data_IF_210258206153
#
_entry.id   IF_210258206153
#
_cell.length_a   1.000
_cell.length_b   1.000
_cell.length_c   1.000
_cell.angle_alpha   90.00
_cell.angle_beta   90.00
_cell.angle_gamma   90.00
#
_symmetry.space_group_name_H-M   'P 1'
#
loop_
_entity.id
_entity.type
_entity.pdbx_description
1 polymer ?
#
# COMPACT_ATOMS: atom_id res chain seq x y z
N UNK A 1 -31.09 -30.94 41.93
CA UNK A 1 -30.99 -31.74 41.06
C UNK A 1 -31.64 -31.34 39.93
N UNK A 2 -32.23 -30.72 39.64
CA UNK A 2 -33.27 -30.27 38.56
C UNK A 2 -32.18 -28.23 38.42
N UNK A 3 -32.25 -27.92 39.44
CA UNK A 3 -31.27 -26.96 39.21
C UNK A 3 -29.70 -27.00 38.11
N UNK A 4 -29.11 -27.29 38.93
CA UNK A 4 -27.71 -28.27 38.85
C UNK A 4 -27.88 -28.71 37.00
N UNK A 5 -28.77 -29.04 36.37
CA UNK A 5 -28.99 -29.39 35.22
C UNK A 5 -29.27 -28.41 34.23
N UNK A 6 -30.18 -27.41 34.74
CA UNK A 6 -30.54 -25.97 34.08
C UNK A 6 -29.04 -25.37 34.03
N UNK A 7 -28.22 -25.10 35.31
CA UNK A 7 -26.83 -24.52 34.67
C UNK A 7 -26.01 -24.80 33.89
N UNK A 8 -25.95 -26.55 33.67
CA UNK A 8 -25.41 -26.80 33.16
C UNK A 8 -25.59 -27.33 31.75
N UNK A 9 -26.66 -27.37 31.28
CA UNK A 9 -27.52 -26.60 29.63
C UNK A 9 -27.31 -25.23 29.46
N UNK A 10 -26.76 -24.08 30.21
CA UNK A 10 -26.54 -22.90 30.03
C UNK A 10 -25.30 -22.87 29.68
N UNK A 11 -24.27 -23.63 30.38
CA UNK A 11 -22.64 -23.51 29.73
C UNK A 11 -22.80 -24.37 28.87
N UNK A 12 -23.58 -25.67 28.49
CA UNK A 12 -23.35 -26.18 26.90
C UNK A 12 -24.01 -25.01 26.23
N UNK A 13 -25.09 -24.30 26.05
CA UNK A 13 -25.37 -23.12 24.63
C UNK A 13 -24.31 -22.21 24.71
N UNK A 14 -23.46 -21.95 26.01
CA UNK A 14 -22.45 -21.00 25.58
C UNK A 14 -21.60 -21.71 24.70
N UNK A 15 -21.15 -22.77 25.37
CA UNK A 15 -19.96 -23.61 24.07
C UNK A 15 -20.92 -23.84 23.13
N UNK A 16 -21.83 -24.17 22.53
CA UNK A 16 -22.31 -24.17 21.25
C UNK A 16 -22.36 -22.73 20.15
N UNK A 17 -22.71 -21.79 21.09
CA UNK A 17 -22.16 -20.40 20.55
C UNK A 17 -21.17 -20.02 20.28
N UNK A 18 -20.02 -19.79 21.41
CA UNK A 18 -18.82 -20.03 20.71
C UNK A 18 -18.17 -20.80 19.35
N UNK A 19 -18.63 -22.37 19.50
CA UNK A 19 -18.28 -23.28 18.52
C UNK A 19 -18.32 -22.52 17.11
N UNK A 20 -20.14 -21.85 16.97
CA UNK A 20 -20.83 -21.40 16.20
C UNK A 20 -20.43 -19.92 15.42
N UNK A 21 -19.23 -19.37 16.60
CA UNK A 21 -18.81 -18.10 16.31
C UNK A 21 -19.96 -17.46 16.40
N UNK A 22 -20.83 -17.12 17.12
CA UNK A 22 -21.65 -16.49 17.78
C UNK A 22 -21.18 -15.97 19.25
N UNK A 23 -20.94 -14.59 19.08
CA UNK A 23 -19.84 -14.17 20.18
C UNK A 23 -20.89 -12.98 20.83
N UNK A 24 -21.89 -12.94 20.35
CA UNK A 24 -22.88 -11.58 21.21
C UNK A 24 -22.99 -12.32 22.65
N UNK A 25 -23.01 -10.98 23.68
CA UNK A 25 -23.29 -10.81 24.52
C UNK A 25 -24.60 -11.81 25.60
N UNK A 26 -24.21 -12.95 26.13
CA UNK A 26 -25.02 -13.60 27.01
C UNK A 26 -25.41 -13.41 28.46
N UNK A 27 -26.35 -13.17 29.05
CA UNK A 27 -26.70 -12.76 30.24
C UNK A 27 -26.34 -14.43 30.84
N UNK A 28 -25.80 -13.99 32.23
CA UNK A 28 -25.50 -15.37 32.99
C UNK A 28 -26.17 -15.63 33.81
N UNK A 29 -28.00 -16.17 33.97
CA UNK A 29 -28.57 -16.64 34.61
C UNK A 29 -27.90 -17.62 35.85
N UNK A 30 -26.95 -17.69 36.07
CA UNK A 30 -26.53 -18.87 37.17
C UNK A 30 -25.62 -18.33 38.40
N UNK A 31 -26.26 -18.88 39.39
CA UNK A 31 -26.45 -18.22 40.45
C UNK A 31 -25.14 -17.72 41.37
N UNK A 32 -24.42 -16.86 41.91
CA UNK A 32 -23.27 -16.66 42.43
C UNK A 32 -22.43 -18.13 43.21
N UNK A 33 -23.65 -18.57 44.17
CA UNK A 33 -23.56 -19.53 45.27
C UNK A 33 -22.77 -20.75 44.19
N UNK A 34 -23.62 -20.96 43.06
CA UNK A 34 -23.08 -22.45 42.25
C UNK A 34 -21.62 -22.65 41.72
N UNK A 35 -21.53 -23.59 42.03
CA UNK A 35 -19.52 -24.18 41.35
C UNK A 35 -19.18 -23.75 40.27
N UNK A 36 -20.60 -23.78 39.33
CA UNK A 36 -20.63 -23.37 37.86
C UNK A 36 -20.78 -22.00 37.69
N UNK A 37 -21.01 -21.45 38.56
CA UNK A 37 -21.00 -19.74 38.03
C UNK A 37 -18.97 -19.10 37.77
N UNK A 38 -18.48 -19.70 38.07
CA UNK A 38 -17.05 -19.15 38.27
C UNK A 38 -16.88 -20.26 36.97
N UNK A 39 -17.04 -21.00 36.42
CA UNK A 39 -16.84 -21.59 34.46
C UNK A 39 -17.96 -20.49 33.64
N UNK A 40 -19.20 -20.38 34.29
CA UNK A 40 -19.96 -19.38 33.21
C UNK A 40 -18.98 -18.22 33.12
N UNK A 41 -18.33 -17.94 33.80
CA UNK A 41 -17.29 -16.29 34.40
C UNK A 41 -16.81 -16.38 33.06
N UNK A 42 -15.77 -17.58 33.10
CA UNK A 42 -14.61 -17.84 32.24
C UNK A 42 -14.86 -17.81 31.04
N UNK A 43 -16.42 -18.49 30.67
CA UNK A 43 -16.79 -18.48 29.13
C UNK A 43 -17.15 -16.97 28.60
N UNK A 44 -17.79 -16.36 29.54
CA UNK A 44 -18.26 -14.80 29.37
C UNK A 44 -17.02 -13.85 29.24
N UNK A 45 -15.91 -14.05 30.01
CA UNK A 45 -14.61 -13.47 29.32
C UNK A 45 -14.45 -14.12 28.09
N UNK A 46 -14.45 -15.63 27.87
CA UNK A 46 -13.71 -15.65 26.20
C UNK A 46 -14.61 -15.26 25.51
N UNK A 47 -16.03 -15.39 25.54
CA UNK A 47 -17.13 -14.46 24.47
C UNK A 47 -16.48 -13.49 24.14
N UNK A 48 -16.72 -12.20 25.41
CA UNK A 48 -15.70 -11.07 24.79
C UNK A 48 -14.72 -10.55 24.72
N UNK A 49 -14.10 -11.81 24.69
CA UNK A 49 -12.80 -11.70 23.88
C UNK A 49 -12.75 -11.85 22.51
N UNK A 50 -13.34 -13.08 22.27
CA UNK A 50 -14.15 -13.33 21.20
C UNK A 50 -14.46 -12.35 20.09
N UNK A 51 -15.38 -11.59 20.61
CA UNK A 51 -16.30 -10.88 20.17
C UNK A 51 -15.63 -9.51 19.61
N UNK A 52 -14.36 -9.23 20.30
CA UNK A 52 -13.65 -8.20 20.06
C UNK A 52 -12.68 -8.18 18.94
N UNK A 53 -12.14 -9.83 18.72
CA UNK A 53 -11.58 -10.14 17.64
C UNK A 53 -12.25 -10.39 16.42
N UNK A 54 -13.53 -11.07 16.53
CA UNK A 54 -14.85 -10.89 15.55
C UNK A 54 -14.65 -9.45 14.95
N UNK A 55 -15.13 -8.42 15.98
CA UNK A 55 -15.36 -6.83 14.82
C UNK A 55 -14.03 -6.49 14.58
N UNK A 56 -12.57 -6.38 14.80
CA UNK A 56 -11.43 -6.15 14.15
C UNK A 56 -11.04 -6.78 13.48
N UNK A 57 -11.57 -8.24 13.09
CA UNK A 57 -10.98 -8.74 11.92
C UNK A 57 -12.02 -8.76 10.77
N UNK A 58 -13.30 -8.10 11.00
CA UNK A 58 -14.10 -8.01 10.21
C UNK A 58 -14.14 -6.57 9.96
N UNK A 59 -13.99 -5.29 10.55
CA UNK A 59 -12.71 -4.67 9.54
C UNK A 59 -12.08 -4.34 8.82
N UNK A 60 -11.33 -5.35 9.41
CA UNK A 60 -10.11 -5.32 8.53
C UNK A 60 -10.21 -6.50 7.34
N UNK A 61 -11.51 -6.82 7.47
CA UNK A 61 -11.80 -7.80 5.94
C UNK A 61 -12.19 -6.89 5.00
N UNK A 62 -13.09 -5.84 5.44
CA UNK A 62 -13.38 -4.36 4.36
C UNK A 62 -12.23 -3.67 3.89
N UNK A 63 -11.20 -3.48 4.93
CA UNK A 63 -9.89 -2.82 4.14
C UNK A 63 -9.05 -3.38 2.83
N UNK A 64 -9.47 -4.87 3.24
CA UNK A 64 -8.90 -5.56 2.40
C UNK A 64 -8.91 -5.13 0.46
N UNK A 65 -10.41 -5.52 0.39
CA UNK A 65 -10.59 -5.23 -1.33
C UNK A 65 -10.52 -3.54 -1.38
N UNK A 66 -10.31 -2.67 -0.18
CA UNK A 66 -9.82 -1.46 -0.80
C UNK A 66 -8.53 -1.70 -1.29
N UNK A 67 -7.52 -2.24 -0.27
CA UNK A 67 -6.13 -2.31 -0.67
C UNK A 67 -5.79 -2.94 -1.95
N UNK A 68 -6.73 -4.06 -2.83
CA UNK A 68 -6.48 -4.43 -3.50
C UNK A 68 -7.14 -3.86 -4.88
N UNK A 69 -8.07 -3.04 -4.72
CA UNK A 69 -8.36 -2.01 -6.06
C UNK A 69 -7.30 -1.39 -5.88
N UNK A 70 -6.86 0.07 -4.84
CA UNK A 70 -5.63 0.68 -5.14
C UNK A 70 -4.07 0.37 -5.68
N UNK A 71 -4.23 -1.09 -5.35
CA UNK A 71 -3.05 -1.99 -6.29
C UNK A 71 -3.46 -1.83 -6.93
N UNK A 72 -4.60 -2.56 -7.98
CA UNK A 72 -4.68 -2.35 -9.34
C UNK A 72 -4.71 -0.99 -9.82
N UNK A 73 -5.24 -0.32 -9.57
CA UNK A 73 -4.96 1.24 -10.23
C UNK A 73 -3.80 1.58 -10.43
N UNK A 74 -2.72 1.43 -8.81
CA UNK A 74 -1.46 1.59 -9.62
C UNK A 74 -1.07 1.07 -10.55
N UNK A 75 -1.16 -0.48 -10.59
CA UNK A 75 -0.55 -1.19 -11.92
C UNK A 75 -1.13 -0.66 -13.33
N UNK A 76 -2.54 -0.40 -13.43
CA UNK A 76 -2.79 0.10 -14.45
C UNK A 76 -2.27 1.63 -15.45
N UNK A 77 -2.25 2.36 -14.21
CA UNK A 77 -1.60 3.38 -14.19
C UNK A 77 -0.32 3.59 -14.67
N UNK A 78 0.71 2.75 -13.90
CA UNK A 78 2.50 2.20 -14.59
C UNK A 78 2.26 1.56 -15.75
N UNK A 79 1.04 0.76 -15.95
CA UNK A 79 1.24 0.39 -17.55
C UNK A 79 0.70 1.41 -18.58
N UNK A 80 -0.07 2.35 -18.11
CA UNK A 80 -0.58 2.98 -19.51
C UNK A 80 0.57 4.62 -19.44
N UNK A 81 1.25 4.50 -18.35
CA UNK A 81 2.44 5.64 -18.42
C UNK A 81 3.83 4.89 -19.02
N UNK A 82 3.98 3.77 -18.81
CA UNK A 82 4.97 3.36 -19.22
C UNK A 82 4.89 2.98 -20.97
N UNK A 83 3.27 2.95 -21.38
CA UNK A 83 3.65 2.47 -22.51
C UNK A 83 3.60 4.14 -23.61
N UNK A 84 2.75 4.83 -23.10
CA UNK A 84 3.20 6.21 -23.34
C UNK A 84 4.56 6.37 -23.59
N UNK A 85 5.25 6.64 -22.48
CA UNK A 85 6.69 6.78 -22.55
C UNK A 85 7.47 6.30 -23.73
N UNK A 86 7.12 4.82 -24.08
CA UNK A 86 7.42 4.07 -25.08
C UNK A 86 7.26 4.33 -26.22
N UNK A 87 6.04 4.87 -26.29
CA UNK A 87 5.27 5.34 -27.80
C UNK A 87 6.39 6.68 -27.89
N UNK A 88 6.84 7.54 -27.02
CA UNK A 88 7.46 8.51 -27.38
C UNK A 88 9.04 7.92 -27.55
N UNK A 89 9.57 7.49 -27.17
CA UNK A 89 10.65 6.60 -27.42
C UNK A 89 11.02 6.18 -28.57
N UNK A 90 9.97 5.66 -29.40
CA UNK A 90 9.96 5.20 -30.45
C UNK A 90 10.04 6.56 -31.59
N UNK A 91 9.21 7.22 -30.85
CA UNK A 91 9.34 8.97 -31.82
C UNK A 91 10.63 9.35 -31.94
N UNK A 92 11.08 9.53 -30.92
CA UNK A 92 12.29 10.61 -30.83
C UNK A 92 13.47 9.14 -31.51
N UNK A 93 13.23 7.72 -31.84
CA UNK A 93 14.37 7.33 -32.39
C UNK A 93 14.07 7.59 -34.12
N UNK A 94 12.60 7.71 -34.54
CA UNK A 94 12.62 7.91 -35.54
C UNK A 94 12.89 9.43 -35.92
N UNK A 95 12.54 10.22 -35.48
CA UNK A 95 13.34 11.87 -35.14
C UNK A 95 14.91 11.57 -35.31
N UNK A 96 15.62 11.25 -34.59
CA UNK A 96 17.27 10.80 -34.83
C UNK A 96 17.49 10.72 -35.74
N UNK A 97 16.94 9.15 -36.68
CA UNK A 97 17.21 9.00 -37.95
C UNK A 97 16.93 9.44 -39.12
N UNK A 98 15.84 10.37 -38.97
CA UNK A 98 15.62 11.79 -39.96
C UNK A 98 16.49 12.42 -39.88
N UNK A 99 17.40 13.18 -38.35
CA UNK A 99 18.54 14.04 -38.56
C UNK A 99 19.81 13.15 -38.88
N UNK A 100 19.92 12.27 -39.00
CA UNK A 100 21.07 11.26 -39.57
C UNK A 100 21.06 11.29 -41.01
N UNK A 101 20.30 11.25 -41.50
CA UNK A 101 19.60 11.29 -42.98
C UNK A 101 20.16 12.18 -43.75
N UNK A 102 19.35 13.82 -43.09
CA UNK A 102 19.95 15.03 -43.26
C UNK A 102 20.96 15.24 -43.36
N UNK A 103 21.75 15.27 -41.92
CA UNK A 103 22.87 15.37 -41.76
C UNK A 103 24.23 14.36 -43.02
N UNK A 104 23.71 13.49 -43.53
CA UNK A 104 24.13 12.90 -44.47
C UNK A 104 24.43 13.71 -45.52
N UNK A 105 22.64 13.69 -46.16
CA UNK A 105 22.27 14.90 -47.13
C UNK A 105 23.05 15.97 -47.49
N UNK A 106 23.25 16.54 -46.34
CA UNK A 106 23.75 18.14 -45.87
C UNK A 106 25.33 17.74 -46.06
N UNK A 107 26.08 16.91 -45.79
CA UNK A 107 27.73 16.96 -46.19
C UNK A 107 27.68 16.20 -47.88
N UNK A 108 26.62 15.61 -48.48
CA UNK A 108 26.81 15.93 -49.80
C UNK A 108 26.84 16.89 -50.48
N UNK A 109 25.75 17.27 -49.95
CA UNK A 109 25.69 18.57 -50.96
C UNK A 109 26.39 19.95 -50.60
N UNK A 110 27.18 19.57 -49.68
CA UNK A 110 28.87 20.39 -49.21
C UNK A 110 29.61 19.99 -49.92
N UNK A 111 29.80 18.73 -50.66
CA UNK A 111 30.84 17.91 -50.63
C UNK A 111 30.84 18.72 -52.56
N UNK A 112 29.69 18.69 -53.11
CA UNK A 112 28.94 18.78 -54.21
C UNK A 112 28.96 20.05 -55.21
N UNK A 113 29.17 21.49 -53.77
CA UNK A 113 29.22 22.37 -53.82
C UNK A 113 27.53 23.24 -54.40
N UNK A 114 26.44 21.84 -54.04
CA UNK A 114 25.57 22.47 -54.21
C UNK A 114 24.91 22.97 -53.05
N UNK A 115 25.11 24.90 -52.66
CA UNK A 115 24.74 25.11 -51.33
C UNK A 115 23.07 25.29 -51.13
N UNK A 116 22.43 25.45 -52.31
CA UNK A 116 21.12 25.80 -52.24
C UNK A 116 20.08 24.64 -51.37
N UNK A 117 20.93 23.09 -52.31
CA UNK A 117 20.38 21.74 -51.21
C UNK A 117 21.02 21.70 -50.04
N UNK A 118 22.24 22.54 -49.82
CA UNK A 118 22.41 21.97 -48.24
C UNK A 118 21.65 22.98 -47.55
N UNK A 119 21.35 24.30 -47.51
CA UNK A 119 20.56 24.91 -47.26
C UNK A 119 19.16 24.23 -46.52
N UNK A 120 18.63 23.46 -47.44
CA UNK A 120 17.22 22.68 -47.37
C UNK A 120 17.69 21.71 -46.62
N UNK A 121 18.53 20.92 -46.38
CA UNK A 121 18.94 19.55 -45.49
C UNK A 121 19.33 20.53 -43.83
N UNK A 122 19.39 21.58 -44.11
CA UNK A 122 20.16 22.57 -42.64
C UNK A 122 18.85 23.08 -42.02
N UNK A 123 17.74 23.07 -42.82
CA UNK A 123 16.34 23.62 -42.30
C UNK A 123 15.84 22.46 -41.94
N UNK A 124 16.17 21.38 -42.54
CA UNK A 124 15.34 20.30 -42.20
C UNK A 124 15.37 19.68 -41.11
N UNK A 125 17.12 19.21 -40.86
CA UNK A 125 17.84 19.08 -39.42
C UNK A 125 17.43 20.04 -38.32
N UNK A 126 16.95 21.81 -38.38
CA UNK A 126 16.66 22.52 -37.20
C UNK A 126 15.08 21.96 -36.88
N UNK A 127 14.18 21.82 -38.00
CA UNK A 127 12.94 21.62 -38.05
C UNK A 127 12.72 19.96 -37.24
N UNK A 128 13.50 19.25 -37.74
CA UNK A 128 13.68 17.94 -36.36
C UNK A 128 14.08 17.88 -34.98
N UNK A 129 15.38 18.97 -34.67
CA UNK A 129 15.64 19.20 -33.33
C UNK A 129 14.73 19.68 -32.86
N UNK A 130 13.70 21.16 -32.97
CA UNK A 130 12.50 21.52 -32.69
C UNK A 130 11.29 20.11 -32.48
N UNK A 131 11.27 19.16 -33.24
CA UNK A 131 10.12 18.19 -33.30
C UNK A 131 10.82 17.18 -31.93
N UNK A 132 12.01 16.94 -31.90
CA UNK A 132 12.57 16.25 -31.07
C UNK A 132 12.42 16.70 -29.51
N UNK A 133 13.09 18.35 -29.43
CA UNK A 133 12.44 18.84 -27.90
C UNK A 133 11.47 18.57 -27.47
N UNK A 134 10.24 18.90 -28.43
CA UNK A 134 8.71 18.48 -28.27
C UNK A 134 8.43 17.03 -27.70
N UNK A 135 9.20 16.12 -28.53
CA UNK A 135 8.77 14.75 -27.91
C UNK A 135 9.28 14.74 -26.37
N UNK A 136 10.39 15.68 -26.48
CA UNK A 136 10.95 14.94 -24.82
C UNK A 136 10.51 15.72 -23.66
N UNK A 137 9.70 16.87 -24.30
CA UNK A 137 8.61 17.47 -22.86
C UNK A 137 7.84 16.74 -22.94
N UNK A 138 6.66 15.70 -24.19
CA UNK A 138 6.21 14.72 -24.23
C UNK A 138 6.29 13.49 -22.96
N UNK A 139 7.50 13.06 -22.92
CA UNK A 139 8.31 12.29 -22.23
C UNK A 139 7.67 13.08 -21.10
N UNK A 140 7.96 13.84 -20.67
CA UNK A 140 8.41 14.41 -18.99
C UNK A 140 7.30 14.56 -18.24
N UNK A 141 6.31 14.99 -19.27
CA UNK A 141 4.86 15.11 -19.22
C UNK A 141 4.72 13.55 -18.68
N UNK A 142 4.51 12.80 -19.79
CA UNK A 142 4.27 11.20 -19.72
C UNK A 142 4.87 10.91 -17.86
N UNK A 143 5.89 11.68 -17.42
CA UNK A 143 6.85 11.00 -16.31
C UNK A 143 5.90 11.33 -14.66
N UNK A 144 5.39 12.46 -14.91
CA UNK A 144 4.15 13.17 -13.89
C UNK A 144 3.33 12.08 -13.36
N UNK A 145 3.03 10.77 -13.59
CA UNK A 145 2.57 9.69 -12.67
C UNK A 145 3.59 9.30 -11.69
N UNK A 146 4.04 9.28 -11.71
CA UNK A 146 5.17 8.80 -10.55
C UNK A 146 4.84 9.37 -9.57
N UNK A 147 4.50 10.93 -9.56
CA UNK A 147 4.18 11.54 -8.37
C UNK A 147 2.56 10.91 -7.96
N UNK A 148 1.93 10.36 -8.87
CA UNK A 148 0.60 9.89 -8.46
C UNK A 148 0.61 8.63 -7.95
N UNK A 149 1.71 8.06 -8.25
CA UNK A 149 1.95 6.12 -7.78
C UNK A 149 2.48 6.54 -6.49
N UNK A 150 2.89 7.49 -6.22
CA UNK A 150 3.99 8.01 -4.58
C UNK A 150 2.83 7.75 -3.92
N UNK A 151 1.62 9.14 -3.99
CA UNK A 151 0.44 9.48 -3.05
C UNK A 151 -0.04 8.07 -2.90
N UNK A 152 -0.34 7.28 -4.07
CA UNK A 152 -0.80 6.08 -3.96
C UNK A 152 -0.52 4.62 -3.20
N UNK A 153 1.19 4.59 -3.14
CA UNK A 153 1.45 4.21 -2.57
C UNK A 153 1.71 4.37 -1.04
N UNK A 154 1.87 5.41 -0.90
CA UNK A 154 1.77 5.77 0.74
C UNK A 154 0.49 5.68 1.11
N UNK A 155 -0.79 5.75 0.33
CA UNK A 155 -1.99 5.37 1.05
C UNK A 155 -2.13 4.35 0.74
N UNK A 156 -1.46 3.41 0.52
CA UNK A 156 -1.25 2.09 0.66
C UNK A 156 -0.51 1.24 1.77
N UNK A 157 0.30 1.96 2.37
CA UNK A 157 1.23 1.75 3.30
C UNK A 157 -0.02 2.44 4.77
N UNK A 158 -0.61 3.70 4.35
CA UNK A 158 -1.36 3.76 5.70
C UNK A 158 -2.18 2.39 5.94
N UNK A 159 -3.00 2.23 5.02
CA UNK A 159 -3.97 0.82 4.91
C UNK A 159 -2.99 -0.05 5.82
N UNK A 160 -1.72 -0.41 5.20
CA UNK A 160 -1.26 -1.53 5.55
C UNK A 160 -1.21 -1.50 7.67
N UNK A 161 -0.71 -0.31 7.62
CA UNK A 161 -0.11 0.05 9.03
C UNK A 161 -1.52 0.28 9.86
N UNK A 162 -2.69 0.36 9.49
CA UNK A 162 -3.88 0.61 10.00
C UNK A 162 -4.63 -1.16 10.25
N UNK A 163 -4.19 -2.41 8.91
CA UNK A 163 -4.29 -3.64 9.65
C UNK A 163 -3.65 -4.75 10.62
N UNK A 164 -2.17 -3.76 10.22
CA UNK A 164 -0.87 -3.67 11.19
C UNK A 164 -1.27 -3.99 12.66
N UNK A 165 -1.48 -2.51 12.70
CA UNK A 165 -2.17 -2.13 14.11
C UNK A 165 -2.84 -2.94 14.57
N UNK A 166 -4.39 -3.12 13.96
CA UNK A 166 -5.61 -3.95 14.72
C UNK A 166 -4.94 -5.33 14.73
N UNK A 167 -3.88 -5.92 14.28
CA UNK A 167 -3.63 -6.90 14.38
C UNK A 167 -3.08 -7.35 15.69
N UNK A 168 -2.33 -6.28 15.91
CA UNK A 168 -1.54 -6.46 16.86
C UNK A 168 -2.03 -5.56 18.64
N UNK A 169 -3.11 -4.94 18.40
CA UNK A 169 -3.88 -5.17 19.39
C UNK A 169 -4.83 -6.45 19.76
N UNK A 170 -5.14 -6.88 18.72
CA UNK A 170 -5.53 -8.04 18.72
C UNK A 170 -5.13 -9.27 19.88
N UNK A 171 -4.15 -9.39 19.15
CA UNK A 171 -2.59 -10.39 19.97
C UNK A 171 -2.87 -9.51 21.32
N UNK A 172 -2.68 -8.72 21.32
CA UNK A 172 -2.44 -7.96 22.75
C UNK A 172 -3.94 -8.46 23.89
N UNK A 173 -5.27 -7.57 23.26
CA UNK A 173 -6.50 -8.16 23.87
C UNK A 173 -6.53 -9.09 23.99
N UNK A 174 -6.26 -10.36 22.90
CA UNK A 174 -6.35 -11.93 23.54
C UNK A 174 -5.57 -12.31 24.48
N UNK A 175 -4.56 -11.65 25.03
CA UNK A 175 -3.95 -11.99 25.67
C UNK A 175 -2.89 -13.17 25.82
N UNK A 176 -2.32 -13.55 24.33
CA UNK A 176 -1.82 -14.23 23.96
C UNK A 176 -0.19 -13.91 24.43
N UNK A 177 0.04 -15.07 25.38
CA UNK A 177 1.38 -14.50 25.96
C UNK A 177 1.83 -16.15 25.28
N UNK A 178 2.28 -16.06 23.73
CA UNK A 178 3.07 -16.60 23.19
C UNK A 178 4.80 -16.30 23.88
N UNK A 179 5.46 -17.50 24.77
CA UNK A 179 6.82 -17.17 25.07
C UNK A 179 7.67 -16.12 23.68
N UNK A 180 7.61 -15.64 22.60
CA UNK A 180 8.34 -15.44 21.37
C UNK A 180 7.65 -14.10 21.18
N UNK A 181 6.44 -13.24 22.12
CA UNK A 181 5.83 -11.90 21.29
C UNK A 181 5.80 -11.21 22.56
N UNK A 182 7.22 -10.04 23.05
CA UNK A 182 6.92 -9.69 24.38
C UNK A 182 6.17 -8.36 24.40
N UNK A 183 4.98 -8.22 24.79
CA UNK A 183 4.79 -6.50 24.70
C UNK A 183 4.62 -5.70 24.87
N UNK A 184 6.32 -5.83 25.17
CA UNK A 184 7.47 -4.52 25.63
C UNK A 184 8.33 -4.31 24.52
N UNK A 185 8.44 -5.29 23.33
CA UNK A 185 9.16 -4.88 21.85
C UNK A 185 7.94 -4.46 21.20
N UNK A 186 6.21 -5.01 21.15
CA UNK A 186 5.55 -4.33 20.25
C UNK A 186 5.10 -2.78 20.84
N UNK A 187 5.42 -2.68 22.12
CA UNK A 187 5.49 -1.17 22.49
C UNK A 187 6.39 -0.32 21.97
N UNK A 188 7.63 -0.79 21.62
CA UNK A 188 8.58 -0.56 21.18
C UNK A 188 9.16 -0.51 19.85
N UNK A 189 8.20 -1.22 19.24
CA UNK A 189 7.98 -1.20 17.81
C UNK A 189 7.28 0.30 17.05
N UNK A 190 5.88 0.15 18.21
CA UNK A 190 4.96 1.86 17.98
C UNK A 190 6.31 2.92 18.06
N UNK A 191 6.91 2.88 19.43
CA UNK A 191 7.88 4.52 19.51
C UNK A 191 9.26 4.23 18.47
N UNK A 192 9.53 3.10 17.86
CA UNK A 192 10.57 3.36 16.87
C UNK A 192 9.77 3.89 15.88
N UNK A 193 8.70 3.56 15.63
CA UNK A 193 8.02 4.09 13.70
C UNK A 193 7.98 5.50 14.07
N UNK A 194 7.51 6.20 15.45
CA UNK A 194 7.40 7.59 15.52
C UNK A 194 8.73 8.17 15.30
N UNK A 195 10.28 7.70 15.69
CA UNK A 195 11.20 8.07 15.54
C UNK A 195 11.60 8.01 13.82
N UNK A 196 10.87 7.12 12.97
CA UNK A 196 10.99 7.16 11.51
C UNK A 196 10.45 7.88 10.92
N UNK A 197 9.55 8.49 11.74
CA UNK A 197 8.51 9.84 10.82
C UNK A 197 9.22 11.34 11.42
N UNK A 198 9.82 11.27 11.98
CA UNK A 198 11.15 12.56 12.69
C UNK A 198 11.57 13.26 11.64
N UNK A 199 11.17 14.05 10.97
CA UNK A 199 11.51 15.22 10.39
C UNK A 199 13.06 15.75 10.35
N UNK A 200 13.06 15.74 12.12
CA UNK A 200 14.51 16.50 12.34
C UNK A 200 15.73 15.48 11.94
N UNK A 201 15.33 14.43 12.31
CA UNK A 201 16.13 13.24 11.94
C UNK A 201 17.37 13.42 10.42
N UNK A 202 15.97 13.48 9.17
CA UNK A 202 16.25 13.49 7.48
C UNK A 202 16.51 14.76 7.35
N UNK A 203 16.24 16.14 8.38
CA UNK A 203 17.05 17.42 7.83
C UNK A 203 18.63 17.51 8.42
N UNK A 204 18.72 16.99 9.83
CA UNK A 204 20.09 15.99 10.26
C UNK A 204 20.93 15.28 9.57
N UNK A 205 20.37 14.34 8.91
CA UNK A 205 21.01 13.95 7.53
C UNK A 205 21.37 14.70 6.30
N UNK A 206 20.41 15.18 5.78
CA UNK A 206 20.78 15.99 4.95
C UNK A 206 22.06 17.33 5.15
N UNK A 207 21.83 17.71 6.73
CA UNK A 207 22.61 18.67 6.89
C UNK A 207 24.42 17.87 7.14
N UNK A 208 24.45 17.01 7.37
CA UNK A 208 25.55 15.92 7.50
C UNK A 208 26.35 15.85 5.86
N UNK A 209 25.51 15.13 4.78
CA UNK A 209 25.65 15.55 3.53
C UNK A 209 25.82 16.94 2.79
N UNK A 210 25.49 17.89 3.07
CA UNK A 210 26.08 19.67 2.79
C UNK A 210 25.21 20.24 1.49
N UNK A 211 23.38 18.81 1.82
CA UNK A 211 22.62 19.72 1.00
C UNK A 211 21.43 20.46 1.99
#
# INVERSE_FOLDING_TARGET
>A
MSEYLNDLNELIDIAKKINSGDYDLIEINIKPESELFQIAQYFNEALKKLKIVDDAFSDAYEDLPLFEKILREIINDMKNATESILSEIDKINFNIDSIKESLKGLKEAIKNGDFDRAKIYLNGIKDSVMEGEDICFDMIAALEFQDITKQKIDKLMMILNEIENRIADLIIKLGLKSNKLDPEKLSEVKEKKEVLEDQELVDKLLEEFGL
#
